data_IF_248016525758
#
_entry.id   IF_248016525758
#
_cell.length_a   1.000
_cell.length_b   1.000
_cell.length_c   1.000
_cell.angle_alpha   90.00
_cell.angle_beta   90.00
_cell.angle_gamma   90.00
#
_symmetry.space_group_name_H-M   'P 1'
#
loop_
_entity.id
_entity.type
_entity.pdbx_description
1 polymer ?
#
# COMPACT_ATOMS: atom_id res chain seq x y z
N UNK A 1 17.02 74.60 -15.64
CA UNK A 1 18.17 74.56 -15.06
C UNK A 1 17.02 73.64 -14.09
N UNK A 2 16.96 72.31 -14.07
CA UNK A 2 16.57 71.52 -12.59
C UNK A 2 15.73 70.05 -13.51
N UNK A 3 16.80 69.04 -13.34
CA UNK A 3 16.47 67.48 -13.70
C UNK A 3 15.22 67.01 -13.64
N UNK A 4 14.97 65.97 -14.08
CA UNK A 4 13.79 64.88 -14.01
C UNK A 4 14.85 63.70 -12.82
N UNK A 5 13.55 63.72 -11.93
CA UNK A 5 14.01 61.97 -10.65
C UNK A 5 13.83 60.84 -11.23
N UNK A 6 14.21 60.23 -11.97
CA UNK A 6 13.82 59.04 -12.45
C UNK A 6 14.36 57.88 -11.06
N UNK A 7 13.02 58.13 -10.21
CA UNK A 7 13.48 56.65 -9.06
C UNK A 7 13.11 55.30 -10.02
N UNK A 8 14.10 54.81 -10.34
CA UNK A 8 14.50 53.51 -10.42
C UNK A 8 14.33 52.20 -9.00
N UNK A 9 13.20 52.13 -8.82
CA UNK A 9 12.77 50.96 -7.58
C UNK A 9 12.84 49.52 -8.47
N UNK A 10 14.52 48.91 -7.32
CA UNK A 10 14.40 47.21 -7.50
C UNK A 10 13.44 46.82 -7.83
N UNK A 11 12.85 46.31 -8.20
CA UNK A 11 11.73 45.23 -8.81
C UNK A 11 12.56 43.43 -7.58
N UNK A 12 12.20 43.95 -6.21
CA UNK A 12 12.88 42.61 -5.49
C UNK A 12 11.73 41.61 -5.14
N UNK A 13 10.73 41.98 -5.62
CA UNK A 13 9.55 40.84 -4.91
C UNK A 13 8.90 39.46 -6.18
N UNK A 14 10.08 39.76 -7.18
CA UNK A 14 9.81 37.99 -7.77
C UNK A 14 10.19 37.20 -8.23
N UNK A 15 11.06 36.64 -6.85
CA UNK A 15 11.94 35.75 -5.97
C UNK A 15 11.05 35.20 -4.74
N UNK A 16 10.58 36.04 -3.86
CA UNK A 16 9.68 36.28 -3.25
C UNK A 16 8.14 35.38 -3.57
N UNK A 17 7.81 35.72 -4.22
CA UNK A 17 6.42 35.82 -5.59
C UNK A 17 6.55 34.31 -6.07
N UNK A 18 7.77 33.92 -6.39
CA UNK A 18 7.67 32.47 -7.10
C UNK A 18 8.35 31.54 -6.45
N UNK A 19 8.47 31.97 -5.17
CA UNK A 19 8.46 30.95 -3.91
C UNK A 19 7.86 30.69 -3.64
N UNK A 20 6.75 31.67 -3.04
CA UNK A 20 5.11 31.38 -2.91
C UNK A 20 4.60 30.79 -3.89
N UNK A 21 4.68 31.13 -4.98
CA UNK A 21 3.39 30.35 -5.82
C UNK A 21 3.82 28.78 -6.18
N UNK A 22 4.91 28.42 -6.01
CA UNK A 22 5.81 26.97 -5.86
C UNK A 22 5.01 26.28 -4.66
N UNK A 23 5.35 26.99 -3.87
CA UNK A 23 4.75 26.39 -2.35
C UNK A 23 3.15 25.92 -2.67
N UNK A 24 2.16 27.15 -3.02
CA UNK A 24 0.88 26.96 -3.54
C UNK A 24 0.91 26.26 -4.58
N UNK A 25 2.16 25.86 -4.96
CA UNK A 25 1.21 24.54 -6.29
C UNK A 25 0.89 23.43 -5.51
N UNK A 26 -0.77 23.03 -5.69
CA UNK A 26 -1.42 21.90 -5.69
C UNK A 26 -0.63 20.77 -6.48
N UNK A 27 0.15 19.49 -6.31
CA UNK A 27 0.43 18.94 -7.29
C UNK A 27 -0.67 18.27 -7.30
N UNK A 28 -1.24 18.73 -8.97
CA UNK A 28 -2.46 16.92 -8.99
C UNK A 28 -1.89 16.01 -9.03
N UNK A 29 -2.62 15.55 -7.98
CA UNK A 29 -2.74 13.52 -7.23
C UNK A 29 -3.42 12.97 -8.17
N UNK A 30 -2.54 11.70 -9.42
CA UNK A 30 -3.02 10.68 -9.65
C UNK A 30 -3.17 10.33 -8.84
N UNK A 31 -5.08 9.29 -8.05
CA UNK A 31 -4.72 8.37 -7.31
C UNK A 31 -3.95 7.13 -6.93
N UNK A 32 -4.32 6.34 -8.33
CA UNK A 32 -3.56 5.31 -8.66
C UNK A 32 -3.74 5.20 -9.92
N UNK A 33 -2.24 4.19 -10.55
CA UNK A 33 -1.79 3.84 -11.71
C UNK A 33 -2.79 2.92 -12.56
N UNK A 34 -2.76 2.93 -13.85
CA UNK A 34 -3.66 1.55 -14.56
C UNK A 34 -2.53 1.46 -15.28
N UNK A 35 -1.97 0.19 -15.84
CA UNK A 35 -1.13 -0.37 -16.51
C UNK A 35 -1.37 -0.75 -17.58
N UNK A 36 -0.27 0.18 -18.75
CA UNK A 36 -1.07 -0.43 -19.78
C UNK A 36 -0.23 -1.86 -20.46
N UNK A 37 0.99 -2.02 -20.08
CA UNK A 37 1.78 -3.15 -19.97
C UNK A 37 1.13 -4.38 -19.77
N UNK A 38 1.82 -5.10 -20.18
CA UNK A 38 1.48 -7.01 -19.31
C UNK A 38 2.45 -7.19 -18.11
N UNK A 39 1.87 -7.82 -17.11
CA UNK A 39 3.02 -8.55 -15.99
C UNK A 39 4.09 -9.13 -16.76
N UNK A 40 5.10 -8.94 -16.32
CA UNK A 40 6.15 -9.86 -16.87
C UNK A 40 6.44 -11.45 -16.54
N UNK A 41 5.91 -12.34 -17.13
CA UNK A 41 5.89 -13.52 -16.45
C UNK A 41 6.99 -14.54 -16.19
N UNK A 42 7.65 -14.65 -15.07
CA UNK A 42 8.78 -15.53 -14.63
C UNK A 42 9.05 -17.03 -14.63
N UNK A 43 7.19 -17.45 -14.65
CA UNK A 43 7.47 -19.05 -14.07
C UNK A 43 6.24 -20.05 -15.10
N UNK A 44 6.67 -20.69 -15.93
CA UNK A 44 5.84 -21.50 -16.88
C UNK A 44 4.79 -21.67 -16.28
N UNK A 45 3.47 -22.14 -16.45
CA UNK A 45 2.21 -22.91 -16.71
C UNK A 45 2.60 -24.45 -15.30
N UNK A 46 3.68 -24.81 -16.08
CA UNK A 46 3.91 -26.47 -14.96
C UNK A 46 4.44 -25.93 -13.97
N UNK A 47 4.98 -25.10 -13.98
CA UNK A 47 6.14 -24.39 -12.13
C UNK A 47 4.70 -23.90 -11.63
N UNK A 48 4.12 -22.87 -12.29
CA UNK A 48 2.80 -22.84 -11.47
C UNK A 48 2.36 -23.55 -10.84
N UNK A 49 1.71 -24.89 -11.03
CA UNK A 49 1.27 -25.57 -10.87
C UNK A 49 1.68 -26.57 -10.50
N UNK A 50 3.11 -26.91 -9.91
CA UNK A 50 3.78 -27.44 -9.27
C UNK A 50 4.04 -26.40 -7.36
N UNK A 51 4.44 -25.38 -7.63
CA UNK A 51 3.82 -24.53 -6.51
C UNK A 51 2.51 -24.63 -5.90
N UNK A 52 1.77 -24.39 -6.46
CA UNK A 52 0.22 -24.68 -6.14
C UNK A 52 -0.17 -25.78 -5.75
N UNK A 53 0.23 -26.73 -6.27
CA UNK A 53 0.08 -28.10 -5.89
C UNK A 53 0.62 -28.43 -4.44
N UNK A 54 1.57 -28.10 -4.33
CA UNK A 54 2.94 -28.14 -3.09
C UNK A 54 2.38 -27.03 -1.57
N UNK A 55 1.71 -26.32 -2.33
CA UNK A 55 1.60 -25.16 -1.50
C UNK A 55 -0.04 -25.90 -0.36
N UNK A 56 -0.65 -26.95 -1.20
CA UNK A 56 -2.07 -27.47 -1.24
C UNK A 56 -1.64 -28.15 0.17
N UNK A 57 -0.24 -29.23 -0.29
CA UNK A 57 -0.01 -30.52 0.07
C UNK A 57 0.33 -29.89 1.34
N UNK A 58 1.19 -28.70 1.79
CA UNK A 58 1.69 -28.35 3.16
C UNK A 58 0.25 -27.61 3.69
N UNK A 59 -0.76 -26.81 3.39
CA UNK A 59 -1.58 -26.91 4.47
C UNK A 59 -2.70 -28.18 4.50
N UNK A 60 -2.55 -29.09 3.63
CA UNK A 60 -3.16 -30.34 4.22
C UNK A 60 -2.46 -31.28 5.30
N UNK A 61 -1.09 -31.52 5.27
CA UNK A 61 -0.88 -32.23 5.65
C UNK A 61 0.15 -31.95 6.94
N UNK A 62 0.23 -30.84 6.71
CA UNK A 62 0.92 -29.60 7.75
C UNK A 62 0.35 -28.66 8.35
N UNK A 63 -0.50 -27.97 7.61
CA UNK A 63 -1.27 -26.98 8.49
C UNK A 63 -0.58 -25.61 8.86
N UNK A 64 -1.64 -24.93 9.49
CA UNK A 64 -1.30 -23.34 10.25
C UNK A 64 -1.40 -24.02 11.56
N UNK A 65 -0.53 -23.29 12.47
CA UNK A 65 -0.58 -22.37 13.71
C UNK A 65 -1.63 -21.01 14.15
N UNK A 66 -3.21 -21.41 14.92
CA UNK A 66 -4.11 -20.20 15.21
C UNK A 66 -3.72 -19.99 16.81
N UNK A 67 -2.81 -19.43 17.20
CA UNK A 67 -2.25 -18.96 18.61
C UNK A 67 -3.14 -18.04 19.06
N UNK A 68 -3.19 -17.86 20.35
CA UNK A 68 -3.62 -16.59 21.29
C UNK A 68 -4.88 -15.90 20.58
N UNK A 69 -5.42 -16.76 19.89
CA UNK A 69 -7.43 -16.48 19.16
C UNK A 69 -7.92 -17.26 18.99
N UNK A 70 -8.32 -18.08 20.41
CA UNK A 70 -9.33 -19.37 19.69
C UNK A 70 -10.87 -19.35 19.12
N UNK A 71 -11.31 -17.96 19.10
CA UNK A 71 -12.27 -17.56 18.53
C UNK A 71 -12.34 -17.96 17.29
N UNK A 72 -11.08 -17.92 16.23
CA UNK A 72 -10.98 -18.19 15.32
C UNK A 72 -11.08 -19.57 14.40
N UNK A 73 -11.20 -20.50 15.91
CA UNK A 73 -10.76 -21.50 15.47
C UNK A 73 -11.86 -22.51 14.91
N UNK A 74 -13.39 -22.17 15.80
CA UNK A 74 -14.40 -22.27 15.22
C UNK A 74 -14.92 -21.39 13.61
N UNK A 75 -14.45 -20.42 12.89
CA UNK A 75 -14.53 -20.18 11.77
C UNK A 75 -13.93 -20.71 10.78
N UNK A 76 -13.34 -21.34 10.97
CA UNK A 76 -12.43 -22.48 9.89
C UNK A 76 -13.10 -23.75 10.05
N UNK A 77 -12.86 -24.17 11.20
CA UNK A 77 -14.27 -25.48 11.44
C UNK A 77 -15.33 -25.46 10.39
N UNK A 78 -16.09 -24.11 10.69
CA UNK A 78 -17.13 -24.19 10.03
C UNK A 78 -16.89 -24.03 8.58
N UNK A 79 -15.73 -23.24 8.15
CA UNK A 79 -15.10 -22.67 6.64
C UNK A 79 -14.88 -24.41 6.22
N UNK A 80 -14.77 -25.52 6.59
CA UNK A 80 -14.16 -26.86 6.04
C UNK A 80 -13.03 -27.47 6.29
N UNK A 81 -12.33 -26.62 7.08
CA UNK A 81 -11.07 -26.96 7.86
C UNK A 81 -11.01 -27.66 8.80
N UNK A 82 -9.91 -29.05 9.02
CA UNK A 82 -10.15 -29.72 9.87
C UNK A 82 -9.16 -29.12 11.69
N UNK A 83 -9.23 -28.75 12.85
CA UNK A 83 -8.74 -28.41 14.08
C UNK A 83 -8.31 -29.13 14.93
N UNK A 84 -7.39 -29.57 15.54
CA UNK A 84 -6.87 -30.19 15.78
C UNK A 84 -5.79 -29.09 16.79
N UNK A 85 -6.38 -29.20 18.34
CA UNK A 85 -6.09 -27.73 19.14
C UNK A 85 -5.74 -26.71 18.45
N UNK A 86 -4.61 -25.97 18.49
CA UNK A 86 -4.37 -24.67 17.51
C UNK A 86 -4.05 -24.88 15.87
N UNK A 87 -3.83 -26.18 15.63
CA UNK A 87 -3.36 -26.52 14.50
C UNK A 87 -4.36 -26.44 13.43
N UNK A 88 -4.44 -25.65 12.45
CA UNK A 88 -5.93 -25.68 11.28
C UNK A 88 -5.35 -26.27 10.20
N UNK A 89 -5.61 -27.42 9.88
CA UNK A 89 -5.35 -28.25 8.23
C UNK A 89 -6.52 -28.40 7.21
N UNK A 90 -6.34 -27.74 6.42
CA UNK A 90 -6.76 -27.53 4.81
C UNK A 90 -6.85 -28.49 3.98
N UNK A 91 -8.00 -28.96 3.86
CA UNK A 91 -8.57 -30.13 2.66
C UNK A 91 -8.24 -29.48 1.37
N UNK A 92 -7.43 -30.44 0.37
CA UNK A 92 -6.59 -29.92 -1.05
C UNK A 92 -8.06 -29.06 -1.50
N UNK A 93 -7.63 -27.79 -2.14
CA UNK A 93 -8.87 -27.17 -2.94
C UNK A 93 -9.82 -25.96 -2.07
N UNK A 94 -10.15 -26.28 -0.40
CA UNK A 94 -10.77 -25.23 0.03
C UNK A 94 -10.87 -24.23 0.15
N UNK A 95 -9.46 -23.92 0.29
CA UNK A 95 -8.69 -22.50 0.53
C UNK A 95 -9.20 -21.66 -1.00
N UNK A 96 -8.73 -22.38 -2.24
CA UNK A 96 -9.10 -21.73 -3.48
C UNK A 96 -10.44 -22.21 -3.57
N UNK A 97 -11.49 -22.54 -3.70
CA UNK A 97 -12.76 -22.63 -4.02
C UNK A 97 -12.93 -21.49 -2.93
N UNK A 98 -12.87 -21.20 -2.18
CA UNK A 98 -13.56 -20.52 -0.83
C UNK A 98 -13.22 -19.15 -1.50
N UNK A 99 -12.14 -18.58 -1.91
CA UNK A 99 -11.58 -17.44 -2.24
C UNK A 99 -12.22 -17.56 -3.92
N UNK A 100 -12.53 -18.11 -4.80
CA UNK A 100 -13.04 -18.15 -6.17
C UNK A 100 -14.49 -17.60 -6.41
N UNK A 101 -15.19 -18.04 -4.79
CA UNK A 101 -16.29 -18.40 -4.61
C UNK A 101 -16.91 -17.00 -3.99
N UNK A 102 -15.70 -16.12 -3.34
CA UNK A 102 -16.61 -14.71 -2.07
C UNK A 102 -15.87 -13.75 -2.46
N UNK A 103 -13.99 -13.75 -2.72
CA UNK A 103 -13.20 -12.92 -2.93
C UNK A 103 -13.42 -11.96 -4.29
N UNK A 104 -13.72 -10.85 -4.10
CA UNK A 104 -13.81 -10.18 -5.57
C UNK A 104 -12.29 -9.45 -5.86
N UNK A 105 -12.17 -10.51 -7.52
CA UNK A 105 -11.02 -9.70 -8.22
C UNK A 105 -10.79 -8.52 -8.09
N UNK A 106 -11.82 -7.16 -7.89
CA UNK A 106 -11.26 -5.63 -7.82
C UNK A 106 -12.47 -5.27 -6.93
N UNK A 107 -12.02 -4.41 -5.83
CA UNK A 107 -12.95 -3.48 -5.45
C UNK A 107 -12.55 -1.82 -5.07
N UNK A 108 -13.39 -1.07 -4.61
CA UNK A 108 -12.98 0.26 -4.28
C UNK A 108 -12.06 0.57 -3.03
N UNK A 109 -11.09 1.35 -3.17
CA UNK A 109 -10.64 1.44 -1.43
C UNK A 109 -11.63 2.63 -1.23
N UNK A 110 -12.34 3.11 -0.44
CA UNK A 110 -12.88 4.67 -0.75
C UNK A 110 -12.08 5.01 0.55
N UNK A 111 -11.58 6.80 -0.18
CA UNK A 111 -11.12 7.99 0.85
C UNK A 111 -12.18 8.51 1.28
N UNK A 112 -11.73 9.53 2.70
CA UNK A 112 -12.39 10.74 3.12
C UNK A 112 -12.93 12.06 1.67
N UNK A 113 -11.58 11.99 0.56
CA UNK A 113 -12.24 12.66 -0.04
C UNK A 113 -12.73 11.61 -1.14
N UNK A 114 -13.39 11.41 -1.77
CA UNK A 114 -14.07 10.83 -3.25
C UNK A 114 -13.06 10.30 -4.20
N UNK A 115 -12.34 11.72 -4.89
CA UNK A 115 -11.68 11.70 -5.76
C UNK A 115 -10.86 11.72 -5.74
N UNK A 116 -10.25 10.76 -4.19
CA UNK A 116 -8.75 10.17 -3.90
C UNK A 116 -9.12 8.98 -3.64
N UNK A 117 -10.43 8.17 -3.64
CA UNK A 117 -10.52 6.48 -3.47
C UNK A 117 -9.69 6.01 -5.18
N UNK A 118 -9.35 4.64 -4.57
CA UNK A 118 -8.76 3.95 -5.38
C UNK A 118 -8.96 2.44 -5.28
N UNK A 119 -8.63 2.11 -6.61
CA UNK A 119 -8.82 0.77 -6.78
C UNK A 119 -8.21 -0.10 -6.70
N UNK A 120 -8.33 -1.46 -6.02
CA UNK A 120 -7.09 -2.61 -5.64
C UNK A 120 -7.52 -3.53 -6.66
N UNK A 121 -6.51 -4.36 -7.69
CA UNK A 121 -7.26 -5.41 -8.18
C UNK A 121 -6.80 -4.88 -9.98
N UNK A 122 -7.01 -6.01 -10.53
CA UNK A 122 -6.41 -5.66 -12.13
C UNK A 122 -5.27 -5.19 -12.33
N UNK A 123 -5.52 -4.09 -13.48
CA UNK A 123 -4.16 -3.38 -14.06
C UNK A 123 -4.12 -2.20 -12.80
N UNK A 124 -4.62 -1.93 -12.16
CA UNK A 124 -4.39 -0.80 -11.02
C UNK A 124 -2.74 -1.29 -9.95
N UNK A 125 -2.70 -0.25 -9.83
CA UNK A 125 -1.07 0.20 -9.13
C UNK A 125 -1.40 1.30 -8.55
N UNK A 126 -1.33 1.13 -6.69
CA UNK A 126 -1.43 2.29 -5.71
C UNK A 126 0.01 1.95 -5.35
N UNK A 127 0.12 2.99 -4.42
CA UNK A 127 1.67 3.31 -3.71
C UNK A 127 0.95 3.63 -2.59
N UNK A 128 1.60 3.17 -1.64
CA UNK A 128 1.60 3.35 0.14
C UNK A 128 2.91 3.86 0.53
N UNK A 129 2.93 3.98 1.76
CA UNK A 129 3.95 5.04 2.14
C UNK A 129 4.73 3.67 3.03
N UNK A 130 5.97 3.12 3.73
CA UNK A 130 6.35 2.12 4.21
C UNK A 130 5.89 2.25 5.95
N UNK A 131 5.45 1.29 6.41
CA UNK A 131 5.09 0.62 7.48
C UNK A 131 5.36 -0.22 8.84
N UNK A 132 5.47 0.41 9.85
CA UNK A 132 5.87 0.08 10.80
C UNK A 132 7.65 0.25 11.47
N UNK A 133 8.29 0.95 11.02
CA UNK A 133 9.62 1.12 11.06
C UNK A 133 9.66 2.15 12.47
N UNK A 134 10.36 1.35 13.44
CA UNK A 134 10.80 2.36 14.92
C UNK A 134 11.59 3.33 14.81
N UNK A 135 12.25 3.42 13.81
CA UNK A 135 14.04 4.41 13.44
C UNK A 135 13.19 5.31 12.25
N UNK A 136 13.94 6.16 12.45
CA UNK A 136 13.65 7.36 10.82
C UNK A 136 15.23 7.79 10.80
N UNK A 137 15.83 8.51 9.58
CA UNK A 137 17.14 9.02 9.36
C UNK A 137 16.57 10.36 8.65
N UNK A 138 17.17 11.33 8.99
CA UNK A 138 17.32 12.62 8.33
C UNK A 138 18.72 12.86 8.22
N UNK A 139 19.26 14.36 7.16
CA UNK A 139 20.50 14.44 6.72
C UNK A 139 20.85 15.67 7.94
N UNK A 140 19.73 16.14 9.20
CA UNK A 140 20.23 16.77 10.33
C UNK A 140 20.43 16.06 11.28
N UNK A 141 20.07 15.29 11.96
CA UNK A 141 19.82 14.44 13.15
C UNK A 141 20.39 12.77 12.96
N UNK A 142 20.53 12.59 11.81
CA UNK A 142 21.03 11.40 11.85
C UNK A 142 19.80 10.24 11.85
N UNK A 143 20.05 8.43 12.44
CA UNK A 143 19.12 8.07 12.92
C UNK A 143 18.94 7.91 14.17
N UNK A 144 17.58 7.96 14.62
CA UNK A 144 17.05 8.20 15.94
C UNK A 144 15.25 7.22 15.84
N UNK A 145 14.94 6.93 17.19
CA UNK A 145 13.99 6.71 17.18
C UNK A 145 12.40 7.62 16.51
N UNK A 146 11.47 6.80 15.66
CA UNK A 146 10.43 7.40 15.14
C UNK A 146 9.28 8.22 16.68
N UNK A 147 8.95 9.37 16.33
CA UNK A 147 8.74 10.03 16.87
C UNK A 147 7.03 10.52 16.18
N UNK A 148 5.89 11.00 17.27
CA UNK A 148 4.51 11.11 16.50
C UNK A 148 5.08 12.25 15.38
N UNK A 149 5.55 13.51 15.68
CA UNK A 149 5.73 14.64 14.38
C UNK A 149 6.30 13.98 12.91
N UNK A 150 7.43 12.82 13.63
CA UNK A 150 7.96 11.84 12.27
C UNK A 150 6.56 11.42 11.10
N UNK A 151 5.77 10.57 11.71
CA UNK A 151 4.50 10.08 11.11
C UNK A 151 3.97 11.03 10.73
N UNK A 152 3.26 12.08 11.31
CA UNK A 152 2.18 13.18 10.44
C UNK A 152 3.17 14.11 9.75
N UNK A 153 4.78 14.32 9.25
CA UNK A 153 5.74 14.65 8.37
C UNK A 153 5.30 14.01 7.27
N UNK A 154 5.82 12.26 6.97
CA UNK A 154 5.39 11.50 6.25
C UNK A 154 3.68 10.99 5.42
N UNK A 155 2.73 11.83 6.30
CA UNK A 155 1.71 12.23 5.82
C UNK A 155 1.32 12.96 5.44
N UNK A 156 1.87 14.22 5.71
CA UNK A 156 2.32 15.39 4.80
C UNK A 156 2.65 15.05 3.13
N UNK A 157 3.81 14.43 2.86
CA UNK A 157 4.47 14.55 1.72
C UNK A 157 3.74 13.69 1.14
#
# INVERSE_FOLDING_TARGET
MSDPQTGGGRRGGGRAARAAMRAAAVVERVPYLTRTMAPFEILSDEALAAIEHTADTVLEEVGIEVRDYPAALPIFQRGGAIVDGTRVRFPRGLCREIVQASAPATYVQHARNPERSVVIGGAHTVFAPNYGSPFVHDLDNGRRYATLADFQNFVKL
#
